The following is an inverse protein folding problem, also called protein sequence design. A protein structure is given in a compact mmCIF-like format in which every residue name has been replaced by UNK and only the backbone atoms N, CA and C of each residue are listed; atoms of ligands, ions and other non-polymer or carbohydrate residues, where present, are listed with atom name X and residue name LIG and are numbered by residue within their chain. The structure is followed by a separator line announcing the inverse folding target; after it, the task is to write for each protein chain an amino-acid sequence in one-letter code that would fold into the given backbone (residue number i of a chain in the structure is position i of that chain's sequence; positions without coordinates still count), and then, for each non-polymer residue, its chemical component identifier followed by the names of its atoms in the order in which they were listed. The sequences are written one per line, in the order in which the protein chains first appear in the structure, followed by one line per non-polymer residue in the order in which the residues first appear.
data_IF_562929393974
#
_entry.id   IF_562929393974
#
_cell.length_a   1.000
_cell.length_b   1.000
_cell.length_c   1.000
_cell.angle_alpha   90.00
_cell.angle_beta   90.00
_cell.angle_gamma   90.00
#
_symmetry.space_group_name_H-M   'P 1'
#
loop_
_entity.id
_entity.type
_entity.pdbx_description
1 polymer ?
#
# COMPACT_ATOMS: atom_id res chain seq x y z
N UNK A 1 -7.92 -3.32 9.66
CA UNK A 1 -8.26 -4.45 8.77
C UNK A 1 -6.98 -5.23 9.09
N UNK A 2 -6.83 -6.40 9.39
CA UNK A 2 -5.36 -7.71 9.25
C UNK A 2 -5.48 -8.13 8.25
N UNK A 3 -4.38 -8.83 7.71
CA UNK A 3 -4.19 -9.63 6.89
C UNK A 3 -5.01 -10.92 7.03
N UNK A 4 -4.87 -11.45 7.97
CA UNK A 4 -5.95 -12.82 8.55
C UNK A 4 -7.30 -12.37 8.06
N UNK A 5 -7.78 -11.00 8.33
CA UNK A 5 -9.12 -10.72 7.93
C UNK A 5 -10.03 -10.93 6.77
N UNK A 6 -8.97 -11.12 5.73
CA UNK A 6 -8.77 -11.43 4.30
C UNK A 6 -9.23 -12.67 3.75
N UNK A 7 -8.56 -13.79 4.75
CA UNK A 7 -8.71 -15.39 4.36
C UNK A 7 -10.26 -15.15 5.35
N UNK A 8 -10.95 -14.44 6.15
CA UNK A 8 -11.96 -14.76 6.99
C UNK A 8 -12.69 -14.31 5.77
N UNK A 9 -13.06 -13.26 5.15
CA UNK A 9 -13.79 -12.60 4.03
C UNK A 9 -13.84 -13.76 3.36
N UNK A 10 -12.86 -13.87 2.79
CA UNK A 10 -13.40 -15.66 1.47
C UNK A 10 -13.62 -16.19 1.73
N UNK A 11 -14.03 -16.86 3.03
CA UNK A 11 -14.22 -18.21 3.94
C UNK A 11 -15.76 -18.37 3.69
N UNK A 12 -16.00 -16.53 4.34
CA UNK A 12 -17.37 -16.45 4.27
C UNK A 12 -18.40 -15.52 3.21
N UNK A 13 -17.46 -16.06 2.34
CA UNK A 13 -17.99 -15.14 1.21
C UNK A 13 -18.66 -13.95 0.80
N UNK A 14 -17.54 -12.55 1.82
CA UNK A 14 -17.57 -11.54 1.77
C UNK A 14 -16.87 -11.12 1.04
N UNK A 15 -17.36 -9.60 0.03
CA UNK A 15 -16.32 -8.98 -0.79
C UNK A 15 -15.32 -8.14 -0.09
N UNK A 16 -14.37 -7.88 -0.52
CA UNK A 16 -13.32 -7.16 -0.22
C UNK A 16 -12.70 -5.70 -1.60
N UNK A 17 -13.11 -5.02 -0.46
CA UNK A 17 -12.60 -3.83 -1.71
C UNK A 17 -11.60 -2.88 -1.33
N UNK A 18 -10.80 -3.03 -2.86
CA UNK A 18 -9.09 -2.50 -2.91
C UNK A 18 -9.56 -1.24 -3.49
N UNK A 19 -8.84 0.21 -3.10
CA UNK A 19 -8.26 1.37 -3.86
C UNK A 19 -7.03 1.31 -3.73
N UNK A 20 -6.52 2.12 -4.86
CA UNK A 20 -4.93 2.84 -4.91
C UNK A 20 -5.05 4.04 -3.81
N UNK A 21 -3.89 4.00 -3.50
CA UNK A 21 -3.12 5.56 -2.85
C UNK A 21 -1.74 5.42 -2.82
N UNK A 22 -1.41 6.65 -2.93
CA UNK A 22 -0.09 7.13 -3.22
C UNK A 22 0.37 8.47 -2.39
N UNK A 23 -0.07 9.02 -1.89
CA UNK A 23 0.19 10.38 -0.68
C UNK A 23 -0.99 9.77 0.60
N UNK A 24 -0.89 11.16 1.41
CA UNK A 24 -1.50 11.17 2.60
C UNK A 24 -2.88 11.74 1.85
N UNK A 25 -3.08 12.13 1.62
CA UNK A 25 -4.89 13.12 0.57
C UNK A 25 -5.50 11.91 -0.14
N UNK A 26 -4.63 11.25 -0.51
CA UNK A 26 -5.17 10.29 -1.52
C UNK A 26 -5.89 8.98 -0.73
N UNK A 27 -4.73 8.72 0.02
CA UNK A 27 -5.13 8.02 1.14
C UNK A 27 -6.12 8.09 2.13
N UNK A 28 -6.56 9.38 2.59
CA UNK A 28 -7.63 9.95 3.20
C UNK A 28 -8.91 9.75 2.55
N UNK A 29 -8.82 10.11 1.45
CA UNK A 29 -9.65 9.72 0.40
C UNK A 29 -10.29 8.42 0.35
N UNK A 30 -9.29 7.22 0.45
CA UNK A 30 -9.64 5.89 0.09
C UNK A 30 -10.46 5.77 1.22
N UNK A 31 -9.72 5.90 2.87
CA UNK A 31 -10.73 5.62 3.90
C UNK A 31 -11.80 6.31 4.30
N UNK A 32 -12.38 7.19 3.59
CA UNK A 32 -13.15 7.75 3.61
C UNK A 32 -14.36 6.83 2.93
N UNK A 33 -14.32 6.17 1.93
CA UNK A 33 -14.73 5.60 0.86
C UNK A 33 -14.99 4.51 1.56
N UNK A 34 -14.96 4.03 3.01
CA UNK A 34 -14.78 2.59 3.16
C UNK A 34 -14.17 1.55 2.71
N UNK A 35 -13.02 1.81 2.14
CA UNK A 35 -12.00 0.69 1.07
C UNK A 35 -12.05 -0.51 1.99
N UNK A 36 -11.46 -1.88 2.43
CA UNK A 36 -10.77 -2.59 3.08
C UNK A 36 -9.60 -2.63 3.11
N UNK A 37 -9.14 -2.59 1.87
CA UNK A 37 -7.53 -2.18 1.39
C UNK A 37 -6.84 -1.10 0.33
N UNK A 38 -5.95 -0.78 1.29
CA UNK A 38 -5.38 0.30 0.83
C UNK A 38 -3.84 0.00 -0.51
N UNK A 39 -4.38 -0.46 -1.68
CA UNK A 39 -2.35 -0.15 -2.52
C UNK A 39 -1.84 0.68 -2.62
N UNK A 40 -0.76 0.87 -1.90
CA UNK A 40 0.85 1.52 -2.68
C UNK A 40 1.13 0.52 -3.88
N UNK A 41 0.49 1.03 -4.95
CA UNK A 41 1.17 0.04 -6.34
C UNK A 41 2.41 1.29 -6.77
N UNK A 42 3.18 0.18 -8.20
CA UNK A 42 4.40 0.32 -8.57
C UNK A 42 4.05 1.24 -9.53
N UNK A 43 2.45 1.55 -10.02
CA UNK A 43 1.66 2.25 -11.03
C UNK A 43 2.37 3.54 -10.26
N UNK A 44 2.15 4.42 -9.51
CA UNK A 44 2.62 5.36 -9.06
C UNK A 44 4.02 5.73 -9.54
N UNK A 45 4.85 4.95 -10.13
CA UNK A 45 6.13 5.51 -11.00
C UNK A 45 5.45 6.19 -12.13
N UNK A 46 4.33 5.69 -12.92
CA UNK A 46 3.68 6.16 -13.96
C UNK A 46 2.74 7.72 -14.07
N UNK A 47 1.78 6.81 -12.74
CA UNK A 47 0.70 8.38 -12.56
C UNK A 47 1.44 9.26 -12.15
N UNK A 48 1.85 8.85 -10.87
CA UNK A 48 2.31 9.97 -10.10
C UNK A 48 4.04 10.72 -10.06
N UNK A 49 4.93 9.33 -10.81
CA UNK A 49 6.04 9.73 -11.35
C UNK A 49 6.35 10.43 -13.00
N UNK A 50 5.31 10.34 -13.57
CA UNK A 50 5.39 10.65 -14.83
C UNK A 50 6.34 9.55 -15.93
N UNK A 51 7.04 8.79 -15.39
CA UNK A 51 7.72 7.38 -16.55
C UNK A 51 6.87 6.98 -16.86
N UNK A 52 7.49 6.46 -17.99
CA UNK A 52 6.66 5.51 -19.26
C UNK A 52 6.29 4.11 -18.90
N UNK A 53 7.07 3.51 -17.46
CA UNK A 53 7.11 1.89 -17.27
C UNK A 53 7.02 2.35 -15.83
N UNK A 54 6.79 1.14 -14.94
CA UNK A 54 7.19 0.77 -13.64
C UNK A 54 8.80 0.85 -13.50
N UNK A 55 9.42 0.46 -13.91
CA UNK A 55 11.01 0.05 -14.04
C UNK A 55 12.10 1.60 -13.11
N UNK A 56 11.72 2.68 -13.20
CA UNK A 56 12.35 3.45 -12.66
C UNK A 56 11.96 3.62 -11.12
N UNK A 57 11.01 3.05 -10.52
CA UNK A 57 10.88 2.98 -9.40
C UNK A 57 11.92 2.26 -8.46
N UNK A 58 12.27 3.07 -7.27
CA UNK A 58 12.88 2.52 -6.11
C UNK A 58 11.99 1.94 -4.89
N UNK A 59 13.05 0.99 -4.58
CA UNK A 59 12.28 0.73 -2.76
C UNK A 59 12.03 1.80 -1.99
N UNK A 60 13.07 3.11 -1.81
CA UNK A 60 13.27 4.20 -1.26
C UNK A 60 11.63 4.90 -1.47
N UNK A 61 11.51 5.09 -2.77
CA UNK A 61 10.42 5.90 -3.32
C UNK A 61 9.17 5.27 -2.78
N UNK A 62 8.90 3.65 -2.78
CA UNK A 62 7.72 2.93 -2.48
C UNK A 62 7.75 3.21 -1.09
N UNK A 63 9.08 2.79 0.05
CA UNK A 63 8.83 3.20 0.90
C UNK A 63 8.05 4.74 1.42
N UNK A 64 8.56 5.69 0.65
CA UNK A 64 8.13 7.05 0.97
C UNK A 64 6.86 6.89 0.92
N UNK A 65 5.99 6.39 -0.04
CA UNK A 65 5.10 6.89 -0.53
C UNK A 65 3.95 5.92 0.40
N UNK A 66 4.22 4.48 0.58
CA UNK A 66 4.06 3.65 1.79
C UNK A 66 3.85 4.91 3.33
N UNK A 67 4.65 5.41 3.49
CA UNK A 67 4.88 6.11 4.75
C UNK A 67 4.39 7.15 4.61
N UNK A 68 3.93 7.62 3.49
CA UNK A 68 2.68 9.40 3.71
C UNK A 68 1.08 8.61 3.39
N UNK A 69 1.07 7.34 2.75
CA UNK A 69 -0.06 6.70 2.74
C UNK A 69 -0.54 6.56 4.14
N UNK A 70 0.32 5.71 4.87
CA UNK A 70 -0.08 5.73 6.54
C UNK A 70 -0.53 7.01 7.27
N UNK A 71 0.33 8.19 6.90
CA UNK A 71 0.19 9.23 7.78
C UNK A 71 -0.89 9.90 7.38
N UNK A 72 -1.67 9.69 6.16
CA UNK A 72 -3.15 10.26 5.91
C UNK A 72 -3.89 9.18 6.54
N UNK A 73 -4.07 8.63 7.12
CA UNK A 73 -5.08 7.38 7.61
C UNK A 73 -5.00 7.96 8.96
N UNK A 74 -6.28 8.20 9.19
CA UNK A 74 -6.95 9.12 10.30
C UNK A 74 -7.84 8.13 11.91
N UNK A 75 -8.28 7.11 10.72
CA UNK A 75 -9.02 6.50 11.95
C UNK A 75 -8.08 5.39 12.92
N UNK A 76 -8.82 4.93 13.90
CA UNK A 76 -8.00 3.93 14.98
C UNK A 76 -7.37 2.82 13.86
N UNK A 77 -6.37 2.12 14.64
CA UNK A 77 -5.69 1.10 13.77
C UNK A 77 -6.64 -0.16 13.77
N UNK A 78 -7.47 -0.32 14.23
CA UNK A 78 -8.55 -1.56 14.53
C UNK A 78 -9.68 -1.48 13.76
N UNK A 79 -9.91 0.20 12.90
CA UNK A 79 -10.93 0.48 11.78
C UNK A 79 -10.27 0.71 10.44
N UNK A 80 -8.81 1.14 10.50
CA UNK A 80 -7.96 1.83 9.12
C UNK A 80 -7.88 0.13 8.21
N UNK A 81 -8.29 0.82 7.00
CA UNK A 81 -7.65 -0.40 5.85
C UNK A 81 -6.34 -0.43 5.95
N UNK A 82 -6.62 -2.15 5.68
CA UNK A 82 -5.03 -2.99 5.50
C UNK A 82 -3.81 -1.95 3.97
N UNK A 83 -2.76 -1.83 5.00
CA UNK A 83 -1.93 -1.27 3.18
C UNK A 83 -1.11 -2.20 2.95
N UNK A 84 -1.32 -2.09 1.78
CA UNK A 84 -0.36 -3.55 0.81
C UNK A 84 0.32 -2.21 -0.35
N UNK A 85 1.94 -2.98 -0.20
CA UNK A 85 2.49 -2.46 -0.99
C UNK A 85 3.31 -3.14 -1.84
N UNK A 86 3.11 -2.94 -3.41
CA UNK A 86 4.24 -3.70 -3.83
C UNK A 86 5.39 -3.33 -4.08
N UNK A 87 6.59 -4.31 -4.09
CA UNK A 87 7.78 -4.57 -3.86
C UNK A 87 8.38 -4.04 -5.63
N UNK A 88 9.05 -2.85 -6.09
CA UNK A 88 9.68 -2.81 -7.46
C UNK A 88 10.32 -3.64 -7.88
N UNK A 89 10.45 -4.14 -8.88
CA UNK A 89 11.32 -4.65 -9.71
C UNK A 89 12.56 -4.65 -9.80
N UNK A 90 14.04 -5.05 -9.59
CA UNK A 90 14.28 -6.34 -9.66
C UNK A 90 14.23 -6.31 -7.86
N UNK A 91 13.38 -6.01 -6.98
CA UNK A 91 13.79 -5.76 -5.23
C UNK A 91 12.88 -6.90 -4.61
N UNK A 92 12.63 -8.51 -5.34
CA UNK A 92 12.27 -9.55 -5.35
C UNK A 92 13.21 -10.43 -4.47
N UNK A 93 14.49 -9.82 -3.99
CA UNK A 93 15.34 -11.10 -3.76
C UNK A 93 14.92 -10.65 -1.96
N UNK A 94 15.40 -12.12 -1.57
CA UNK A 94 15.41 -12.07 0.16
C UNK A 94 16.18 -10.60 1.10
N UNK A 95 16.79 -10.60 0.09
CA UNK A 95 18.01 -9.09 0.97
C UNK A 95 17.47 -7.46 0.58
N UNK A 96 16.61 -7.78 -0.30
CA UNK A 96 15.96 -6.49 -0.62
C UNK A 96 14.18 -6.45 0.51
N UNK A 97 14.07 -7.48 0.67
CA UNK A 97 12.55 -7.55 1.62
C UNK A 97 13.27 -7.11 2.88
N UNK A 98 14.59 -7.65 3.34
CA UNK A 98 14.98 -7.52 4.47
C UNK A 98 15.37 -6.34 4.76
N UNK A 99 16.12 -5.59 4.15
CA UNK A 99 16.16 -3.46 3.92
C UNK A 99 15.05 -3.57 3.93
N UNK A 100 14.12 -3.35 3.25
CA UNK A 100 13.13 -2.86 3.93
C UNK A 100 12.50 -3.52 5.26
N UNK A 101 12.15 -4.34 5.22
CA UNK A 101 11.61 -4.60 6.83
C UNK A 101 12.37 -3.70 8.35
N UNK A 102 14.16 -3.16 7.97
CA UNK A 102 14.74 -2.85 8.68
C UNK A 102 14.19 -1.35 8.79
N UNK A 103 13.39 -1.00 8.11
CA UNK A 103 13.26 0.30 7.83
C UNK A 103 11.42 0.97 8.28
N UNK A 104 11.50 -0.73 8.47
CA UNK A 104 9.90 0.28 9.11
C UNK A 104 9.97 0.63 10.24
N UNK A 105 8.60 2.18 10.64
CA UNK A 105 8.97 2.58 11.85
C UNK A 105 8.34 2.10 13.36
#
# INVERSE_FOLDING_TARGET
MRASDLIRFKQTGQTITMLTAWDAISASLVEDAGADVVLVGDSLAMVSLGHSTTLPVTLEQMLMHTQAVCRGLSQPLSEQPLVITDLPFPATSAGWIERWLQQEP
#
